data_IF_347878818349
#
_entry.id   IF_347878818349
#
_cell.length_a   1.000
_cell.length_b   1.000
_cell.length_c   1.000
_cell.angle_alpha   90.00
_cell.angle_beta   90.00
_cell.angle_gamma   90.00
#
_symmetry.space_group_name_H-M   'P 1'
#
loop_
_entity.id
_entity.type
_entity.pdbx_description
1 polymer ?
#
# COMPACT_ATOMS: atom_id res chain seq x y z
N UNK A 1 -4.34 16.31 -23.53
CA UNK A 1 -5.02 16.34 -22.01
C UNK A 1 -3.93 14.95 -22.06
N UNK A 2 -3.15 14.69 -21.09
CA UNK A 2 -3.10 13.73 -20.74
C UNK A 2 -3.55 13.21 -19.36
N UNK A 3 -4.48 12.01 -19.21
CA UNK A 3 -5.66 12.06 -18.65
C UNK A 3 -4.89 11.50 -17.25
N UNK A 4 -5.19 12.00 -16.16
CA UNK A 4 -5.08 11.41 -14.78
C UNK A 4 -4.52 10.35 -14.48
N UNK A 5 -3.56 9.20 -14.46
CA UNK A 5 -3.65 8.08 -14.55
C UNK A 5 -3.70 7.32 -13.39
N UNK A 6 -4.52 7.86 -11.92
CA UNK A 6 -5.06 7.63 -10.53
C UNK A 6 -6.42 7.59 -10.86
N UNK A 7 -7.06 7.71 -12.32
CA UNK A 7 -9.09 7.64 -12.12
C UNK A 7 -9.05 6.84 -13.02
N UNK A 8 -9.76 5.41 -12.66
CA UNK A 8 -10.20 4.59 -13.55
C UNK A 8 -11.53 5.17 -14.38
N UNK A 9 -11.03 6.65 -15.25
CA UNK A 9 -11.64 6.34 -16.20
C UNK A 9 -11.18 6.26 -17.46
N UNK A 10 -12.18 5.56 -18.41
CA UNK A 10 -11.91 5.06 -19.87
C UNK A 10 -13.35 5.04 -20.33
N UNK A 11 -12.94 4.39 -22.05
CA UNK A 11 -14.42 3.54 -22.32
C UNK A 11 -14.96 3.00 -21.79
N UNK A 12 -14.82 1.75 -20.93
CA UNK A 12 -15.41 0.79 -20.61
C UNK A 12 -16.26 1.32 -18.90
N UNK A 13 -15.39 2.17 -18.17
CA UNK A 13 -15.82 2.26 -16.92
C UNK A 13 -15.28 4.00 -16.75
N UNK A 14 -16.24 4.45 -15.58
CA UNK A 14 -16.18 5.78 -15.30
C UNK A 14 -16.17 5.62 -13.93
N UNK A 15 -15.20 6.44 -13.27
CA UNK A 15 -14.62 6.02 -11.81
C UNK A 15 -15.74 6.09 -10.79
N UNK A 16 -16.50 8.18 -11.05
CA UNK A 16 -17.14 8.10 -9.75
C UNK A 16 -18.47 7.37 -10.16
N UNK A 17 -18.79 7.14 -11.18
CA UNK A 17 -20.47 6.66 -10.93
C UNK A 17 -20.24 4.89 -10.52
N UNK A 18 -19.35 4.52 -11.41
CA UNK A 18 -19.26 3.24 -11.33
C UNK A 18 -18.81 2.67 -9.52
N UNK A 19 -18.45 3.76 -8.78
CA UNK A 19 -17.97 3.67 -7.63
C UNK A 19 -19.24 3.86 -6.86
N UNK A 20 -19.97 5.04 -7.01
CA UNK A 20 -21.63 5.40 -6.49
C UNK A 20 -22.59 4.57 -6.50
N UNK A 21 -22.61 3.75 -7.83
CA UNK A 21 -23.50 2.44 -8.31
C UNK A 21 -23.08 1.62 -7.43
N UNK A 22 -21.99 1.11 -7.19
CA UNK A 22 -21.74 -0.21 -5.69
C UNK A 22 -21.98 0.38 -4.61
N UNK A 23 -21.97 1.09 -4.50
CA UNK A 23 -22.24 2.12 -3.08
C UNK A 23 -23.59 1.80 -2.75
N UNK A 24 -24.76 2.47 -3.95
CA UNK A 24 -25.94 2.12 -3.84
C UNK A 24 -26.14 0.72 -3.82
N UNK A 25 -25.83 -0.21 -4.81
CA UNK A 25 -25.82 -1.50 -4.67
C UNK A 25 -25.68 -2.24 -3.24
N UNK A 26 -25.03 -1.59 -2.57
CA UNK A 26 -24.56 -2.30 -1.01
C UNK A 26 -23.04 -3.60 -1.36
N UNK A 27 -22.25 -3.27 -2.82
CA UNK A 27 -21.00 -4.05 -3.04
C UNK A 27 -20.09 -3.60 -2.60
N UNK A 28 -20.01 -3.98 -1.21
CA UNK A 28 -18.59 -3.54 -0.56
C UNK A 28 -17.58 -4.08 -0.99
N UNK A 29 -17.78 -5.66 -1.37
CA UNK A 29 -16.71 -6.27 -2.24
C UNK A 29 -16.31 -5.24 -3.66
N UNK A 30 -16.72 -4.85 -4.44
CA UNK A 30 -16.32 -4.23 -5.83
C UNK A 30 -16.19 -2.64 -5.25
N UNK A 31 -16.97 -2.00 -4.20
CA UNK A 31 -15.78 -0.62 -3.50
C UNK A 31 -14.40 -0.93 -3.17
N UNK A 32 -14.32 -1.96 -1.76
CA UNK A 32 -12.88 -2.07 -1.34
C UNK A 32 -11.88 -2.71 -2.98
N UNK A 33 -12.13 -3.15 -3.42
CA UNK A 33 -11.73 -3.26 -5.04
C UNK A 33 -10.78 -2.09 -5.59
N UNK A 34 -11.92 -1.44 -5.80
CA UNK A 34 -11.90 -0.04 -5.90
C UNK A 34 -10.87 0.99 -5.86
N UNK A 35 -11.26 0.99 -4.41
CA UNK A 35 -9.92 1.76 -3.58
C UNK A 35 -8.47 0.99 -3.61
N UNK A 36 -8.52 -0.29 -3.52
CA UNK A 36 -7.20 -0.53 -4.04
C UNK A 36 -6.50 -0.31 -5.07
N UNK A 37 -6.96 -0.40 -5.78
CA UNK A 37 -6.41 -0.40 -7.48
C UNK A 37 -6.25 1.41 -7.55
N UNK A 38 -7.18 1.77 -7.08
CA UNK A 38 -6.67 3.35 -7.00
C UNK A 38 -5.79 3.52 -5.65
N UNK A 39 -5.88 2.96 -4.45
CA UNK A 39 -4.24 3.30 -3.98
C UNK A 39 -3.02 2.70 -4.60
N UNK A 40 -3.03 1.51 -5.74
CA UNK A 40 -1.38 0.77 -6.03
C UNK A 40 -1.64 1.88 -7.69
N UNK A 41 -2.62 2.34 -8.48
CA UNK A 41 -2.30 3.75 -9.46
C UNK A 41 -1.56 4.83 -8.31
N UNK A 42 -2.09 5.67 -7.86
CA UNK A 42 -1.41 6.48 -6.73
C UNK A 42 -0.33 6.53 -6.47
N UNK A 43 0.08 5.24 -6.08
CA UNK A 43 1.47 4.74 -5.46
C UNK A 43 2.56 4.50 -6.84
N UNK A 44 2.12 4.20 -7.72
CA UNK A 44 3.27 4.10 -8.77
C UNK A 44 2.93 5.30 -9.66
N UNK A 45 2.76 6.15 -9.44
CA UNK A 45 2.60 7.60 -10.22
C UNK A 45 2.89 8.49 -9.23
N UNK A 46 3.46 8.47 -8.09
CA UNK A 46 3.80 8.99 -6.91
C UNK A 46 2.79 10.01 -6.56
N UNK A 47 1.60 9.91 -6.31
CA UNK A 47 0.58 10.41 -5.24
C UNK A 47 0.27 10.29 -4.27
N UNK A 48 1.26 10.14 -3.30
CA UNK A 48 1.41 9.43 -2.24
C UNK A 48 0.46 10.13 -1.02
N UNK A 49 0.01 11.46 -1.48
CA UNK A 49 -1.11 11.66 -0.15
C UNK A 49 -2.49 11.20 -0.62
N UNK A 50 -2.62 10.78 -1.87
CA UNK A 50 -4.14 9.91 -2.62
C UNK A 50 -3.82 8.58 -2.25
N UNK A 51 -2.61 7.98 -2.32
CA UNK A 51 -2.42 6.71 -1.93
C UNK A 51 -3.15 6.86 -0.52
N UNK A 52 -2.42 7.27 0.40
CA UNK A 52 -2.85 7.10 1.75
C UNK A 52 -4.45 7.04 2.05
N UNK A 53 -5.26 8.36 1.25
CA UNK A 53 -6.54 8.89 1.02
C UNK A 53 -6.88 7.25 0.80
N UNK A 54 -6.38 6.64 -0.12
CA UNK A 54 -7.39 5.57 -0.68
C UNK A 54 -7.46 3.81 0.19
N UNK A 55 -6.01 4.11 0.55
CA UNK A 55 -5.81 3.29 1.78
C UNK A 55 -6.67 2.89 3.13
N UNK A 56 -7.01 4.23 3.21
CA UNK A 56 -8.00 4.40 4.75
C UNK A 56 -8.96 4.13 4.03
N UNK A 57 -9.86 4.89 3.18
CA UNK A 57 -11.21 4.61 2.32
C UNK A 57 -11.23 2.83 2.62
N UNK A 58 -9.99 1.90 1.99
CA UNK A 58 -10.33 0.64 1.88
C UNK A 58 -10.18 0.00 2.83
N UNK A 59 -9.99 0.49 4.32
CA UNK A 59 -9.63 0.08 5.53
C UNK A 59 -10.87 0.00 5.93
N UNK A 60 -11.78 1.36 5.76
CA UNK A 60 -13.08 1.90 6.45
C UNK A 60 -13.94 0.53 5.95
N UNK A 61 -13.86 0.52 4.81
CA UNK A 61 -14.71 -0.36 3.66
C UNK A 61 -14.55 -2.21 4.32
N UNK A 62 -13.29 -2.22 4.54
CA UNK A 62 -13.04 -4.17 4.72
C UNK A 62 -13.47 -4.43 5.73
N UNK A 63 -12.94 -3.37 7.17
CA UNK A 63 -12.59 -3.70 8.20
C UNK A 63 -14.16 -4.44 8.98
N UNK A 64 -15.50 -3.98 8.28
CA UNK A 64 -16.29 -4.32 8.93
C UNK A 64 -16.79 -5.66 9.02
N UNK A 65 -16.30 -6.17 7.80
CA UNK A 65 -16.94 -7.40 6.84
C UNK A 65 -15.79 -8.59 6.37
N UNK A 66 -14.58 -8.21 6.53
CA UNK A 66 -13.27 -8.91 6.04
C UNK A 66 -13.32 -9.17 5.09
N UNK A 67 -13.69 -8.26 3.54
CA UNK A 67 -14.09 -8.98 2.39
C UNK A 67 -13.07 -9.06 1.23
N UNK A 68 -11.67 -8.81 1.99
CA UNK A 68 -10.36 -8.85 1.25
C UNK A 68 -9.89 -10.38 1.50
N UNK A 69 -9.39 -10.86 0.46
CA UNK A 69 -8.63 -12.11 0.84
C UNK A 69 -7.40 -11.80 1.44
N UNK A 70 -6.84 -12.03 2.54
CA UNK A 70 -5.22 -12.11 3.12
C UNK A 70 -4.24 -10.99 2.00
N UNK A 71 -4.27 -11.60 0.51
CA UNK A 71 -3.64 -10.78 0.00
C UNK A 71 -3.97 -9.58 -0.32
N UNK A 72 -5.23 -9.08 -0.80
CA UNK A 72 -5.67 -7.75 -1.00
C UNK A 72 -5.63 -6.83 -0.14
N UNK A 73 -5.59 -7.38 1.51
CA UNK A 73 -5.22 -6.12 2.48
C UNK A 73 -4.18 -6.79 3.47
N UNK A 74 -3.15 -7.63 2.56
CA UNK A 74 -1.56 -7.21 2.96
C UNK A 74 -1.11 -6.58 1.45
N UNK A 75 -1.55 -6.19 0.47
CA UNK A 75 -1.19 -4.98 -0.68
C UNK A 75 -1.44 -4.01 -0.10
N UNK A 76 -2.46 -3.66 0.07
CA UNK A 76 -3.27 -2.58 0.80
C UNK A 76 -2.35 -1.60 2.31
N UNK A 77 -2.33 -2.42 3.12
CA UNK A 77 -1.46 -2.38 3.95
C UNK A 77 0.19 -2.14 3.78
N UNK A 78 0.37 -2.59 2.78
CA UNK A 78 1.88 -2.44 2.39
C UNK A 78 1.80 -0.81 1.40
N UNK A 79 0.90 -0.81 0.27
CA UNK A 79 1.15 0.31 -0.53
C UNK A 79 1.16 1.67 0.52
N UNK A 80 0.14 1.69 1.52
CA UNK A 80 -0.31 2.82 2.46
C UNK A 80 1.03 2.87 3.19
N UNK A 81 1.52 2.14 3.56
CA UNK A 81 3.03 2.22 4.49
C UNK A 81 3.91 3.05 3.41
N UNK A 82 4.34 1.86 2.56
CA UNK A 82 5.33 3.02 1.39
C UNK A 82 4.76 4.54 1.34
N UNK A 83 3.74 4.66 1.04
CA UNK A 83 3.57 6.22 0.62
C UNK A 83 3.40 6.92 1.96
N UNK A 84 3.09 6.50 2.94
CA UNK A 84 3.25 7.39 4.00
C UNK A 84 4.99 7.46 4.57
N UNK A 85 5.37 6.38 3.94
CA UNK A 85 7.24 6.71 4.49
C UNK A 85 8.20 7.64 3.01
N UNK A 86 7.38 7.33 2.22
CA UNK A 86 7.65 8.33 1.36
C UNK A 86 7.05 9.73 1.64
N UNK A 87 6.02 10.28 1.90
CA UNK A 87 5.65 11.45 2.26
C UNK A 87 6.26 11.83 3.69
N UNK A 88 6.82 11.35 4.53
CA UNK A 88 7.51 11.43 5.93
C UNK A 88 9.11 11.52 5.43
N UNK A 89 9.34 11.10 4.22
CA UNK A 89 10.74 11.74 3.62
C UNK A 89 10.95 13.10 2.90
N UNK A 90 9.79 13.46 2.60
CA UNK A 90 9.54 15.17 2.03
C UNK A 90 8.61 15.98 2.55
N UNK A 91 7.63 15.77 3.54
CA UNK A 91 6.83 16.40 4.71
C UNK A 91 7.49 17.19 5.61
N UNK A 92 7.81 18.35 5.81
CA UNK A 92 8.35 18.97 6.97
C UNK A 92 7.60 18.64 8.39
N UNK A 93 6.47 18.39 8.61
CA UNK A 93 5.58 17.72 9.42
C UNK A 93 5.84 16.04 9.22
N UNK A 94 6.84 15.55 9.85
CA UNK A 94 6.71 14.22 9.05
C UNK A 94 6.15 13.26 10.32
N UNK A 95 5.77 14.02 11.36
CA UNK A 95 4.91 13.18 12.83
C UNK A 95 3.14 13.28 11.77
N UNK A 96 2.69 13.69 11.46
CA UNK A 96 1.57 13.53 10.55
C UNK A 96 1.24 12.30 9.76
N UNK A 97 2.75 11.57 9.83
CA UNK A 97 2.36 10.23 8.84
C UNK A 97 2.83 8.81 10.06
N UNK A 98 3.51 8.68 11.12
CA UNK A 98 3.90 8.06 12.20
C UNK A 98 2.68 7.14 12.29
N UNK A 99 1.65 7.89 12.26
CA UNK A 99 0.42 6.50 12.79
C UNK A 99 0.70 5.70 11.42
N UNK A 100 0.42 6.20 10.26
CA UNK A 100 -0.02 5.40 8.69
C UNK A 100 1.89 4.66 9.10
N UNK A 101 2.63 4.91 8.93
CA UNK A 101 4.18 4.07 9.80
C UNK A 101 3.78 3.02 9.76
N UNK A 102 3.65 3.16 11.53
CA UNK A 102 3.51 2.42 12.26
C UNK A 102 2.68 1.08 12.42
N UNK A 103 1.57 1.39 12.24
CA UNK A 103 0.74 0.93 12.13
C UNK A 103 0.65 -0.17 10.89
N UNK A 104 1.41 0.24 9.63
CA UNK A 104 1.50 -0.59 8.69
C UNK A 104 2.50 -1.65 8.67
N UNK A 105 3.48 -1.67 9.43
CA UNK A 105 4.95 -1.94 10.01
C UNK A 105 4.08 -3.21 10.83
N UNK A 106 3.38 -2.91 12.21
CA UNK A 106 3.07 -3.67 13.20
C UNK A 106 1.73 -4.81 12.57
N UNK A 107 1.13 -4.42 11.72
CA UNK A 107 0.19 -5.65 10.69
C UNK A 107 0.91 -6.25 9.71
N UNK A 108 2.10 -5.77 9.02
CA UNK A 108 2.90 -6.37 8.58
C UNK A 108 3.80 -7.62 9.23
N UNK A 109 4.17 -7.04 10.61
CA UNK A 109 4.97 -7.53 11.58
C UNK A 109 4.13 -9.27 11.64
N UNK A 110 2.47 -8.83 12.41
CA UNK A 110 1.75 -9.93 12.60
C UNK A 110 1.51 -10.71 11.27
N UNK A 111 1.58 -10.43 10.22
CA UNK A 111 1.08 -11.94 9.33
C UNK A 111 2.47 -12.11 8.88
N UNK A 112 3.50 -11.77 8.85
CA UNK A 112 4.66 -12.20 8.42
C UNK A 112 5.21 -13.17 9.61
N UNK A 113 4.44 -13.38 11.01
CA UNK A 113 4.36 -14.39 11.72
C UNK A 113 3.86 -15.36 11.31
N UNK A 114 2.71 -15.28 10.33
CA UNK A 114 1.61 -16.27 10.28
C UNK A 114 1.74 -16.67 9.15
N UNK A 115 2.23 -15.90 7.52
CA UNK A 115 2.52 -16.40 6.72
C UNK A 115 3.66 -15.64 5.87
N UNK A 116 5.08 -15.93 6.41
CA UNK A 116 6.60 -15.55 5.92
C UNK A 116 6.51 -15.03 4.33
N UNK A 117 6.47 -16.27 3.92
CA UNK A 117 5.77 -16.24 1.83
C UNK A 117 5.60 -14.71 1.87
N UNK A 118 4.72 -14.54 1.79
CA UNK A 118 3.59 -13.02 1.62
C UNK A 118 3.87 -11.86 2.03
N UNK A 119 4.31 -11.72 3.24
CA UNK A 119 4.44 -10.77 3.97
C UNK A 119 5.89 -10.07 4.26
N UNK A 120 7.08 -11.50 4.46
CA UNK A 120 8.24 -10.77 4.81
C UNK A 120 9.40 -9.98 4.10
N UNK A 121 9.05 -10.15 2.56
CA UNK A 121 9.74 -9.28 1.56
C UNK A 121 9.37 -7.61 1.84
N UNK A 122 7.76 -7.72 2.17
CA UNK A 122 7.04 -6.34 2.30
C UNK A 122 7.41 -5.73 3.85
N UNK A 123 7.81 -6.60 4.81
CA UNK A 123 7.69 -5.88 5.89
C UNK A 123 9.74 -5.28 5.92
N UNK A 124 10.76 -6.26 5.27
CA UNK A 124 11.94 -6.06 5.29
C UNK A 124 12.19 -4.58 4.34
N UNK A 125 11.38 -4.41 3.02
CA UNK A 125 11.43 -2.99 2.65
C UNK A 125 10.84 -1.78 3.13
N UNK A 126 9.60 -2.38 3.92
CA UNK A 126 9.23 -0.80 4.78
C UNK A 126 10.37 -0.65 6.27
N UNK A 127 10.77 -1.31 6.45
CA UNK A 127 11.88 -1.16 7.72
C UNK A 127 12.80 -0.80 7.16
N UNK A 128 13.29 -1.04 5.73
CA UNK A 128 14.42 -0.26 4.89
C UNK A 128 14.17 1.39 5.22
N UNK A 129 13.36 1.46 4.55
CA UNK A 129 12.49 2.50 4.20
C UNK A 129 12.45 3.77 5.27
N UNK A 130 11.75 2.90 6.71
CA UNK A 130 11.65 4.05 7.35
C UNK A 130 13.57 3.70 8.52
N UNK A 131 14.33 3.35 8.35
CA UNK A 131 15.52 3.39 8.57
C UNK A 131 16.33 4.23 7.41
N UNK A 132 15.97 4.37 6.02
CA UNK A 132 16.36 5.52 5.11
C UNK A 132 15.61 7.24 5.30
N UNK A 133 14.46 7.30 6.05
CA UNK A 133 14.49 8.47 6.62
C UNK A 133 14.83 8.69 7.83
N UNK A 134 16.09 8.08 8.81
CA UNK A 134 16.34 8.19 9.65
C UNK A 134 18.00 8.64 9.21
N UNK A 135 18.72 8.29 8.01
CA UNK A 135 19.39 8.63 7.25
C UNK A 135 20.62 7.52 8.06
N UNK A 136 20.29 6.19 8.46
CA UNK A 136 21.04 5.29 9.06
C UNK A 136 20.52 4.20 7.47
N UNK A 137 21.70 4.09 6.80
CA UNK A 137 22.07 3.65 5.43
C UNK A 137 22.32 1.99 5.63
N UNK A 138 23.27 1.83 6.76
CA UNK A 138 23.69 0.50 6.53
C UNK A 138 22.73 -0.35 6.57
N UNK A 139 21.70 0.08 8.16
CA UNK A 139 20.65 -0.94 8.83
C UNK A 139 19.40 -1.20 6.95
N UNK A 140 19.72 0.60 6.46
CA UNK A 140 18.37 0.26 5.30
C UNK A 140 18.62 -0.64 3.96
N UNK A 141 20.46 -0.31 3.68
CA UNK A 141 21.01 -1.38 2.91
C UNK A 141 20.79 -2.76 2.93
N UNK A 142 21.03 -2.84 4.33
CA UNK A 142 20.88 -4.44 4.39
C UNK A 142 19.53 -5.28 4.17
N UNK A 143 18.80 -4.29 4.89
CA UNK A 143 17.36 -4.52 4.80
C UNK A 143 16.96 -4.55 3.47
N UNK A 144 17.18 -3.34 2.62
CA UNK A 144 16.87 -3.54 0.94
C UNK A 144 17.19 -5.17 0.28
N UNK A 145 18.47 -5.36 0.39
CA UNK A 145 19.15 -6.69 0.35
C UNK A 145 18.54 -7.59 0.93
N UNK A 146 18.07 -7.94 1.92
CA UNK A 146 17.12 -9.21 2.64
C UNK A 146 15.66 -9.07 1.64
N UNK A 147 14.64 -7.92 1.51
CA UNK A 147 13.95 -7.60 0.45
C UNK A 147 13.90 -8.02 -0.74
N UNK A 148 15.22 -7.98 -1.28
CA UNK A 148 15.03 -8.40 -2.68
C UNK A 148 15.65 -10.02 -2.72
N UNK A 149 16.20 -10.23 -1.64
CA UNK A 149 16.36 -11.94 -1.95
C UNK A 149 15.36 -12.52 -1.34
N UNK A 150 14.15 -12.32 -0.65
CA UNK A 150 13.24 -12.74 -0.19
C UNK A 150 12.07 -12.72 -1.23
N UNK A 151 12.25 -11.59 -1.80
CA UNK A 151 11.05 -11.54 -2.97
C UNK A 151 11.26 -12.31 -3.92
N UNK A 152 12.55 -12.19 -4.69
CA UNK A 152 12.94 -13.31 -5.18
C UNK A 152 12.30 -14.65 -5.00
N UNK A 153 13.29 -15.17 -3.97
CA UNK A 153 13.08 -16.55 -3.42
C UNK A 153 11.02 -17.33 -3.27
N UNK A 154 10.21 -15.55 -2.69
CA UNK A 154 8.94 -16.58 -3.00
C UNK A 154 8.16 -15.58 -4.31
N UNK A 155 8.73 -15.92 -5.60
CA UNK A 155 8.52 -15.73 -6.71
C UNK A 155 7.98 -14.58 -7.10
N UNK A 156 7.94 -13.04 -6.13
CA UNK A 156 7.28 -11.80 -6.13
C UNK A 156 8.47 -11.05 -7.19
N UNK A 157 8.74 -11.10 -8.32
CA UNK A 157 9.61 -10.65 -8.97
C UNK A 157 9.03 -9.15 -9.61
N UNK A 158 7.75 -8.77 -9.84
CA UNK A 158 7.61 -7.36 -9.69
C UNK A 158 7.54 -6.84 -8.00
N UNK A 159 8.10 -6.85 -7.18
CA UNK A 159 8.30 -6.70 -5.86
C UNK A 159 10.16 -6.31 -5.38
N UNK A 160 10.41 -6.86 -6.11
CA UNK A 160 12.18 -7.03 -6.62
C UNK A 160 12.61 -5.62 -6.56
N UNK A 161 12.07 -5.20 -7.64
CA UNK A 161 12.63 -4.08 -8.39
C UNK A 161 11.60 -2.11 -8.12
N UNK A 162 11.07 -2.69 -6.32
CA UNK A 162 10.09 -1.51 -6.35
C UNK A 162 11.45 -0.75 -5.31
#
# INVERSE_FOLDING_TARGET
AQDDPTVLTGDVMHDEQYLSAQIEAGNHTAVCYHYLLRLFLAYIFGHYELAIQMYHKCYEYDLPRHLMARFGLCSCVFYGGLAALAMAGVDPDKSKWNNNIDESIAKMEKWASATAWNCEHKLALLQAEKFRNVDDQERATALYKRAIELARDHGFTHEEAI
#
